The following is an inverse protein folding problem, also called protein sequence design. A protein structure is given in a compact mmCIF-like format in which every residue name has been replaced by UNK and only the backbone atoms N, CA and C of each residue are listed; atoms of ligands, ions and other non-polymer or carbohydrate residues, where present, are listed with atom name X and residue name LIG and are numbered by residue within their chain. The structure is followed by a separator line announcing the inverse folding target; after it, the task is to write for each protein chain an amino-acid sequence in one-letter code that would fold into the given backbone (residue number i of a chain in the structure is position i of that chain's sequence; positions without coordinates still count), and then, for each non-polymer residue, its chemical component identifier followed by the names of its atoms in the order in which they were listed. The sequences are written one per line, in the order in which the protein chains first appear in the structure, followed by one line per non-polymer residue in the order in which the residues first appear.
data_IF_705790347925
#
_entry.id   IF_705790347925
#
_cell.length_a   1.000
_cell.length_b   1.000
_cell.length_c   1.000
_cell.angle_alpha   90.00
_cell.angle_beta   90.00
_cell.angle_gamma   90.00
#
_symmetry.space_group_name_H-M   'P 1'
#
loop_
_entity.id
_entity.type
_entity.pdbx_description
1 polymer ?
#
# COMPACT_ATOMS: atom_id res chain seq x y z
N UNK A 1 24.88 -1.82 2.76
CA UNK A 1 24.33 -2.79 3.37
C UNK A 1 23.11 -3.59 2.05
N UNK A 2 23.14 -4.84 1.81
CA UNK A 2 22.20 -5.08 0.87
C UNK A 2 20.69 -5.36 2.05
N UNK A 3 20.04 -4.74 2.45
CA UNK A 3 18.81 -4.93 3.07
C UNK A 3 17.51 -4.23 1.42
N UNK A 4 16.47 -5.23 1.84
CA UNK A 4 15.19 -4.67 0.91
C UNK A 4 14.67 -4.18 1.90
N UNK A 5 13.00 -3.38 1.47
CA UNK A 5 12.32 -3.24 2.12
C UNK A 5 10.88 -3.64 1.74
N UNK A 6 9.61 -4.22 2.61
CA UNK A 6 8.45 -4.11 1.84
C UNK A 6 7.52 -3.67 2.38
N UNK A 7 6.00 -3.47 1.71
CA UNK A 7 4.98 -3.36 2.01
C UNK A 7 3.78 -4.41 1.67
N UNK A 8 2.84 -4.57 2.39
CA UNK A 8 1.52 -5.27 1.93
C UNK A 8 0.55 -4.80 1.49
N UNK A 9 -0.07 -5.02 0.03
CA UNK A 9 -1.55 -4.30 -0.66
C UNK A 9 -2.41 -5.30 -0.16
N UNK A 10 -3.61 -5.60 0.68
CA UNK A 10 -4.37 -6.26 0.76
C UNK A 10 -5.81 -6.09 -0.29
N UNK A 11 -6.08 -6.79 -1.00
CA UNK A 11 -7.11 -6.79 -2.01
C UNK A 11 -8.46 -6.76 -1.67
N UNK A 12 -8.94 -6.86 -0.29
CA UNK A 12 -10.37 -6.84 0.00
C UNK A 12 -10.41 -6.41 1.42
N UNK A 13 -11.42 -5.81 1.83
CA UNK A 13 -11.96 -5.39 3.24
C UNK A 13 -13.22 -6.03 3.22
N UNK A 14 -13.69 -6.14 4.50
CA UNK A 14 -14.36 -6.81 4.98
C UNK A 14 -15.81 -7.30 4.31
N UNK A 15 -16.22 -6.28 3.64
CA UNK A 15 -17.50 -6.69 2.72
C UNK A 15 -17.00 -6.95 1.31
N UNK A 16 -16.53 -6.63 0.54
CA UNK A 16 -15.57 -6.84 -0.56
C UNK A 16 -14.68 -6.37 -1.11
N UNK A 17 -14.08 -6.92 -2.30
CA UNK A 17 -12.90 -6.83 -2.93
C UNK A 17 -12.62 -4.96 -3.30
N UNK A 18 -11.91 -4.78 -3.38
CA UNK A 18 -11.03 -3.30 -3.60
C UNK A 18 -11.29 -3.30 -5.45
N UNK A 19 -12.22 -1.99 -5.46
CA UNK A 19 -12.32 -2.29 -7.48
C UNK A 19 -11.22 -1.46 -7.77
N UNK A 20 -10.28 -1.07 -7.39
CA UNK A 20 -8.64 -0.52 -7.75
C UNK A 20 -8.33 -0.59 -6.22
N UNK A 21 -6.98 0.25 -6.72
CA UNK A 21 -5.90 0.90 -5.78
C UNK A 21 -6.28 2.79 -5.48
N UNK A 22 -6.61 3.36 -4.66
CA UNK A 22 -6.59 4.80 -3.91
C UNK A 22 -5.33 5.30 -4.56
N UNK A 23 -4.96 6.73 -4.68
CA UNK A 23 -4.00 7.59 -4.83
C UNK A 23 -3.07 7.81 -3.17
N UNK A 24 -3.56 7.51 -2.48
CA UNK A 24 -3.17 6.97 -1.47
C UNK A 24 -1.84 6.00 -1.35
N UNK A 25 -1.75 4.99 -2.14
CA UNK A 25 -0.78 4.37 -2.61
C UNK A 25 0.45 5.01 -2.35
N UNK A 26 0.55 5.43 -2.95
CA UNK A 26 2.09 6.18 -3.71
C UNK A 26 2.43 6.66 -2.23
N UNK A 27 1.79 6.97 -0.98
CA UNK A 27 2.23 6.89 0.34
C UNK A 27 3.45 5.90 0.80
N UNK A 28 2.72 4.65 0.50
CA UNK A 28 3.78 3.47 0.77
C UNK A 28 4.91 3.30 -0.42
N UNK A 29 4.38 4.09 -1.36
CA UNK A 29 5.76 3.53 -2.50
C UNK A 29 6.76 4.94 -1.87
N UNK A 30 6.04 6.07 -2.37
CA UNK A 30 7.36 7.12 -2.04
C UNK A 30 8.24 6.83 -0.23
N UNK A 31 7.00 6.73 0.38
CA UNK A 31 8.01 6.17 1.97
C UNK A 31 9.06 5.15 1.66
N UNK A 32 8.65 3.69 1.28
CA UNK A 32 10.30 3.26 1.09
C UNK A 32 10.94 3.52 -0.03
N UNK A 33 11.01 4.09 -0.99
CA UNK A 33 11.59 4.99 -1.43
C UNK A 33 12.82 5.98 -0.67
N UNK A 34 11.90 6.85 0.09
CA UNK A 34 12.76 7.85 0.97
C UNK A 34 13.93 7.13 1.78
N UNK A 35 12.90 6.05 2.81
CA UNK A 35 13.39 5.60 3.61
C UNK A 35 14.70 4.65 3.01
N UNK A 36 14.95 4.19 1.66
CA UNK A 36 15.92 3.10 1.27
C UNK A 36 17.21 4.57 0.71
N UNK A 37 16.75 5.34 0.24
CA UNK A 37 17.83 6.31 -0.31
C UNK A 37 18.34 6.63 1.45
N UNK A 38 17.14 7.18 2.23
CA UNK A 38 17.86 7.67 3.54
C UNK A 38 18.80 6.60 4.51
N UNK A 39 18.35 5.57 4.33
CA UNK A 39 19.20 4.48 4.90
C UNK A 39 20.39 4.15 4.02
N UNK A 40 20.92 4.77 2.77
CA UNK A 40 21.57 3.65 1.95
C UNK A 40 21.48 2.55 1.70
N UNK A 41 20.82 1.89 1.23
CA UNK A 41 20.02 0.30 1.00
C UNK A 41 19.98 0.17 -0.06
N UNK A 42 20.76 -0.81 -0.75
CA UNK A 42 20.82 -1.28 -2.23
C UNK A 42 20.16 -2.79 -2.30
N UNK A 43 19.18 -2.86 -1.45
CA UNK A 43 18.25 -4.54 -1.81
C UNK A 43 17.08 -3.85 -2.39
N UNK A 44 16.22 -4.65 -2.94
CA UNK A 44 14.84 -4.48 -3.43
C UNK A 44 14.03 -3.77 -2.95
N UNK A 45 12.84 -3.26 -2.55
CA UNK A 45 11.49 -2.99 -2.44
C UNK A 45 10.17 -3.61 -2.55
N UNK A 46 10.07 -4.46 -2.23
CA UNK A 46 9.00 -5.13 -2.58
C UNK A 46 7.55 -5.08 -2.24
N UNK A 47 6.58 -4.95 -3.06
CA UNK A 47 5.08 -4.72 -2.97
C UNK A 47 4.55 -5.95 -2.99
N UNK A 48 3.56 -6.62 -1.76
CA UNK A 48 3.23 -7.97 -1.98
C UNK A 48 1.53 -7.65 -1.43
N UNK A 49 0.90 -8.18 -2.91
CA UNK A 49 -0.24 -8.68 -3.26
C UNK A 49 -0.54 -9.51 -2.11
N UNK A 50 -1.60 -9.25 -1.49
CA UNK A 50 -2.11 -10.20 -0.57
C UNK A 50 -3.30 -11.00 -0.97
N UNK A 51 -3.35 -11.82 -2.46
CA UNK A 51 -4.08 -12.63 -3.16
C UNK A 51 -4.41 -13.74 -2.32
N UNK A 52 -3.92 -14.55 -1.83
CA UNK A 52 -4.03 -15.86 -0.84
C UNK A 52 -4.87 -15.42 0.25
N UNK A 53 -4.95 -14.15 0.82
CA UNK A 53 -5.21 -13.59 1.91
C UNK A 53 -6.65 -13.42 1.55
N UNK A 54 -6.99 -12.59 0.43
CA UNK A 54 -8.50 -12.44 0.22
C UNK A 54 -8.79 -13.58 -0.44
N UNK A 55 -8.64 -14.44 -0.58
CA UNK A 55 -9.26 -16.19 -1.07
C UNK A 55 -9.47 -17.05 0.37
N UNK A 56 -8.52 -16.88 1.52
CA UNK A 56 -8.59 -17.29 2.82
C UNK A 56 -9.52 -16.43 3.38
N UNK A 57 -10.09 -15.77 2.81
CA UNK A 57 -11.20 -14.69 3.60
C UNK A 57 -12.63 -15.30 3.22
N UNK A 58 -12.90 -16.04 1.72
CA UNK A 58 -14.00 -16.62 1.58
C UNK A 58 -14.49 -15.95 0.07
N UNK A 59 -13.31 -15.08 -0.69
CA UNK A 59 -13.39 -14.32 -1.83
C UNK A 59 -13.54 -15.42 -2.85
N UNK A 60 -13.78 -14.98 -4.29
CA UNK A 60 -14.14 -15.59 -5.48
C UNK A 60 -12.63 -15.76 -5.88
N UNK A 61 -12.27 -16.56 -6.29
CA UNK A 61 -10.36 -16.92 -6.63
C UNK A 61 -10.82 -16.17 -7.42
N UNK A 62 -11.26 -16.27 -8.87
CA UNK A 62 -11.60 -15.51 -10.44
C UNK A 62 -11.51 -14.75 -10.16
N UNK A 63 -12.24 -13.93 -9.05
CA UNK A 63 -12.27 -12.11 -8.96
C UNK A 63 -11.30 -11.72 -8.45
N UNK A 64 -10.41 -12.65 -7.09
CA UNK A 64 -9.33 -12.21 -6.97
C UNK A 64 -7.77 -12.53 -7.63
N UNK A 65 -7.93 -13.02 -8.45
CA UNK A 65 -6.67 -13.39 -9.83
C UNK A 65 -7.09 -11.89 -10.54
N UNK A 66 -8.16 -12.02 -11.16
CA UNK A 66 -8.57 -11.13 -12.15
C UNK A 66 -7.77 -9.37 -11.25
N UNK A 67 -7.91 -9.25 -10.23
CA UNK A 67 -7.98 -8.13 -9.72
C UNK A 67 -6.53 -7.58 -9.40
N UNK A 68 -5.97 -9.19 -8.69
CA UNK A 68 -4.35 -9.08 -8.60
C UNK A 68 -4.05 -8.78 -9.59
N UNK A 69 -3.69 -9.15 -11.06
CA UNK A 69 -3.21 -9.17 -12.12
C UNK A 69 -3.72 -7.75 -12.72
N UNK A 70 -4.68 -7.29 -12.31
CA UNK A 70 -4.79 -5.90 -12.75
C UNK A 70 -3.67 -4.71 -11.75
N UNK A 71 -3.83 -4.99 -10.23
CA UNK A 71 -2.82 -4.21 -9.46
C UNK A 71 -1.94 -4.47 -9.95
N UNK A 72 -1.01 -5.82 -10.12
CA UNK A 72 0.08 -5.84 -10.70
C UNK A 72 0.61 -4.95 -12.17
N UNK A 73 -0.17 -5.00 -12.60
CA UNK A 73 -0.30 -3.97 -14.51
C UNK A 73 0.16 -2.78 -13.78
N UNK A 74 -0.88 -2.17 -12.72
CA UNK A 74 -0.99 -0.93 -12.65
C UNK A 74 -0.08 -0.20 -11.92
N UNK A 75 0.52 -1.19 -10.69
CA UNK A 75 1.86 -0.92 -10.14
C UNK A 75 2.94 -1.08 -10.75
N UNK A 76 2.90 -1.78 -11.62
CA UNK A 76 4.51 -2.27 -12.88
C UNK A 76 4.41 -0.76 -13.41
N UNK A 77 3.49 -0.19 -14.33
CA UNK A 77 3.29 0.49 -15.20
C UNK A 77 3.79 1.87 -14.18
N UNK A 78 3.28 1.99 -12.89
CA UNK A 78 3.79 3.35 -12.03
C UNK A 78 5.21 3.21 -11.56
N UNK A 79 5.58 1.70 -11.14
CA UNK A 79 7.37 1.88 -10.72
C UNK A 79 7.81 2.20 -12.72
N UNK A 80 7.60 1.89 -13.53
CA UNK A 80 8.81 2.10 -14.32
C UNK A 80 8.66 3.86 -14.96
N UNK A 81 7.18 4.26 -14.89
CA UNK A 81 7.28 5.46 -15.21
C UNK A 81 7.60 6.60 -14.21
N UNK A 82 7.70 6.05 -13.03
CA UNK A 82 8.02 7.00 -12.00
C UNK A 82 9.40 6.58 -11.82
N UNK A 83 10.56 5.66 -12.42
CA UNK A 83 12.00 5.62 -12.77
C UNK A 83 12.16 4.53 -11.41
N UNK A 84 11.04 3.84 -10.68
CA UNK A 84 11.16 2.66 -9.31
C UNK A 84 11.90 1.84 -9.58
N UNK A 85 13.35 2.30 -10.40
CA UNK A 85 13.76 0.64 -10.77
C UNK A 85 13.95 -0.53 -10.03
N UNK A 86 13.90 -0.09 -8.68
CA UNK A 86 13.87 -1.42 -7.71
C UNK A 86 12.72 -1.91 -6.93
N UNK A 87 11.48 -1.47 -7.24
CA UNK A 87 10.40 -1.93 -7.16
C UNK A 87 10.45 -3.14 -7.64
N UNK A 88 10.03 -4.04 -7.05
CA UNK A 88 9.24 -5.82 -7.38
C UNK A 88 8.08 -5.62 -7.19
N UNK A 89 6.75 -6.08 -7.13
CA UNK A 89 5.65 -6.70 -7.64
C UNK A 89 5.54 -7.99 -7.29
N UNK A 90 4.93 -8.53 -6.26
CA UNK A 90 5.07 -10.12 -5.85
C UNK A 90 4.26 -10.28 -5.48
N UNK A 91 3.40 -11.59 -5.33
CA UNK A 91 1.88 -12.37 -5.11
C UNK A 91 1.72 -13.25 -4.33
N UNK A 92 0.98 -13.06 -3.05
CA UNK A 92 1.43 -14.45 -2.27
C UNK A 92 0.89 -15.45 -2.48
N UNK A 93 0.34 -15.38 -3.61
CA UNK A 93 0.25 -16.77 -4.18
C UNK A 93 1.75 -17.63 -5.14
N UNK A 94 2.08 -16.59 -5.30
CA UNK A 94 3.34 -17.09 -5.65
C UNK A 94 4.76 -17.74 -4.44
N UNK A 95 4.39 -17.52 -3.52
CA UNK A 95 4.87 -17.47 -2.10
C UNK A 95 5.03 -18.91 -2.13
N UNK A 96 3.54 -19.37 -1.91
CA UNK A 96 2.63 -20.49 -1.57
C UNK A 96 3.58 -21.88 -2.99
N UNK A 97 4.33 -21.72 -3.77
CA UNK A 97 5.06 -22.45 -4.18
C UNK A 97 6.72 -23.13 -4.01
N UNK A 98 7.04 -22.10 -2.58
CA UNK A 98 8.10 -22.44 -2.02
C UNK A 98 7.60 -23.05 -0.84
N UNK A 99 8.65 -24.23 -0.97
CA UNK A 99 8.45 -25.38 0.08
C UNK A 99 8.89 -24.93 1.51
N UNK A 100 9.71 -23.65 1.36
CA UNK A 100 10.08 -23.14 3.13
C UNK A 100 8.71 -22.28 3.20
N UNK A 101 7.72 -21.61 2.66
CA UNK A 101 6.84 -20.66 3.02
C UNK A 101 6.04 -21.46 3.24
N UNK A 102 5.67 -23.05 2.65
CA UNK A 102 4.40 -24.27 3.23
C UNK A 102 5.06 -24.21 4.82
N UNK A 103 6.55 -24.62 4.62
CA UNK A 103 7.04 -24.87 6.28
C UNK A 103 6.37 -23.92 7.37
N UNK A 104 6.82 -22.61 7.29
CA UNK A 104 6.67 -21.16 7.54
C UNK A 104 5.02 -21.14 8.08
N UNK A 105 4.42 -21.55 7.35
CA UNK A 105 2.43 -21.78 7.57
C UNK A 105 1.84 -22.87 8.37
N UNK A 106 2.83 -24.06 8.41
CA UNK A 106 2.56 -25.01 9.21
C UNK A 106 3.24 -24.81 10.47
N UNK A 107 4.04 -24.23 10.40
CA UNK A 107 4.80 -24.17 11.88
C UNK A 107 3.69 -23.01 13.19
N UNK A 108 2.33 -22.65 12.58
CA UNK A 108 1.63 -22.00 13.41
C UNK A 108 0.10 -22.44 12.54
N UNK A 109 0.27 -23.63 12.33
CA UNK A 109 -0.97 -24.45 11.95
C UNK A 109 -2.48 -23.89 12.99
N UNK A 110 -2.26 -24.13 14.61
CA UNK A 110 -2.74 -23.61 15.10
C UNK A 110 -3.85 -22.15 15.46
N UNK A 111 -3.16 -21.00 14.97
CA UNK A 111 -3.54 -19.72 14.75
C UNK A 111 -4.54 -19.02 13.77
N UNK A 112 -5.05 -18.05 14.09
CA UNK A 112 -6.07 -17.61 12.68
C UNK A 112 -5.56 -17.51 11.74
N UNK A 113 -6.06 -17.69 10.58
CA UNK A 113 -5.57 -18.22 9.46
C UNK A 113 -4.83 -16.81 8.84
N UNK A 114 -5.76 -15.57 8.77
CA UNK A 114 -5.43 -14.36 8.21
C UNK A 114 -4.29 -14.12 8.92
N UNK A 115 -3.98 -13.96 10.16
CA UNK A 115 -2.68 -13.76 11.41
C UNK A 115 -1.48 -14.38 10.63
N UNK A 116 -1.25 -16.30 10.42
CA UNK A 116 -0.65 -16.49 10.04
C UNK A 116 0.06 -16.50 8.91
N UNK A 117 -0.92 -16.04 7.80
CA UNK A 117 -0.67 -15.57 6.66
C UNK A 117 0.16 -14.01 6.59
N UNK A 118 -0.31 -13.35 7.59
CA UNK A 118 0.43 -11.62 7.74
C UNK A 118 2.10 -12.39 8.20
N UNK A 119 2.04 -13.62 8.89
CA UNK A 119 3.36 -13.81 9.52
C UNK A 119 4.42 -14.39 9.11
N UNK A 120 3.82 -15.51 8.14
CA UNK A 120 4.41 -16.07 7.30
C UNK A 120 4.89 -15.51 6.13
N UNK A 121 4.30 -14.58 5.61
CA UNK A 121 5.13 -13.53 4.88
C UNK A 121 5.83 -12.47 5.15
N UNK A 122 6.12 -12.14 6.32
CA UNK A 122 7.00 -11.55 7.19
C UNK A 122 8.37 -12.24 7.63
N UNK A 123 7.87 -13.57 7.98
CA UNK A 123 9.11 -14.30 8.41
C UNK A 123 9.78 -14.57 7.24
N UNK A 124 9.15 -15.12 5.55
CA UNK A 124 9.71 -14.97 4.24
C UNK A 124 10.02 -14.39 3.89
N UNK A 125 9.97 -13.07 3.68
CA UNK A 125 10.65 -12.01 3.29
C UNK A 125 11.64 -11.33 3.78
N UNK A 126 11.91 -11.76 5.07
CA UNK A 126 12.86 -11.30 5.73
C UNK A 126 14.39 -12.45 5.72
N UNK A 127 13.91 -13.99 5.50
CA UNK A 127 15.07 -14.92 5.32
C UNK A 127 15.37 -15.01 3.97
N UNK A 128 14.53 -15.18 3.46
CA UNK A 128 14.39 -15.07 1.97
C UNK A 128 15.10 -14.23 0.84
N UNK A 129 14.21 -13.10 0.90
CA UNK A 129 14.81 -11.66 -0.04
C UNK A 129 15.46 -10.47 0.95
N UNK A 130 16.25 -10.97 2.21
CA UNK A 130 17.10 -9.99 3.28
C UNK A 130 16.16 -8.39 3.91
N UNK A 131 14.84 -8.51 3.94
CA UNK A 131 14.28 -7.99 4.30
C UNK A 131 13.76 -7.46 5.68
N UNK A 132 14.63 -5.89 5.66
CA UNK A 132 14.87 -5.72 6.79
C UNK A 132 14.02 -4.19 7.76
N UNK A 133 12.84 -4.36 6.53
CA UNK A 133 11.84 -2.96 7.46
C UNK A 133 11.00 -3.28 6.67
N UNK A 134 10.17 -3.39 7.13
CA UNK A 134 8.16 -3.33 6.80
C UNK A 134 8.06 -1.26 6.27
N UNK A 135 7.31 -1.13 5.78
CA UNK A 135 6.59 -0.18 5.91
C UNK A 135 4.96 -0.18 5.89
N UNK A 136 4.40 -0.18 6.62
CA UNK A 136 3.07 -0.24 7.30
C UNK A 136 2.32 0.78 7.42
N UNK A 137 1.17 0.83 8.02
CA UNK A 137 0.15 1.83 8.01
C UNK A 137 -0.42 1.86 9.10
N UNK A 138 -1.09 2.91 10.09
CA UNK A 138 -1.70 2.87 11.49
C UNK A 138 -2.82 3.92 11.43
N UNK A 139 -4.20 3.04 12.56
CA UNK A 139 -5.00 4.31 12.32
C UNK A 139 -4.72 5.60 13.16
N UNK A 140 -3.05 6.00 13.52
CA UNK A 140 -2.53 6.66 14.63
C UNK A 140 -2.59 6.46 15.93
N UNK A 141 -2.40 7.41 17.08
CA UNK A 141 -2.34 7.48 18.56
C UNK A 141 -1.47 6.43 18.96
N UNK A 142 -1.44 6.45 20.44
CA UNK A 142 -0.81 5.47 20.71
C UNK A 142 -1.92 3.89 20.86
N UNK A 143 -0.83 2.62 20.39
CA UNK A 143 -1.15 1.42 20.62
C UNK A 143 -2.30 1.05 21.73
N UNK A 144 -3.42 0.10 21.62
CA UNK A 144 -4.50 0.40 22.13
C UNK A 144 -5.26 -1.41 21.98
N UNK A 145 -4.52 -2.31 23.07
CA UNK A 145 -5.41 -4.04 22.97
C UNK A 145 -6.78 -3.78 22.02
N UNK A 146 -7.53 -4.96 21.42
CA UNK A 146 -8.95 -4.91 21.23
C UNK A 146 -8.34 -4.29 19.72
N UNK A 147 -7.71 -3.25 19.53
CA UNK A 147 -7.80 -2.53 17.84
C UNK A 147 -6.41 -3.28 16.56
N UNK A 148 -8.06 -3.98 16.12
CA UNK A 148 -6.96 -4.67 15.36
C UNK A 148 -6.46 -3.75 14.05
N UNK A 149 -5.32 -2.87 13.92
CA UNK A 149 -4.66 -2.25 12.30
C UNK A 149 -3.07 -3.04 12.83
N UNK A 150 -2.27 -2.88 11.58
CA UNK A 150 -0.98 -3.12 11.09
C UNK A 150 -0.29 -3.85 12.36
N UNK A 151 -0.17 -2.37 13.43
CA UNK A 151 0.54 -2.87 14.28
C UNK A 151 0.57 -3.91 15.33
N UNK A 152 -0.99 -5.06 15.41
CA UNK A 152 -1.73 -5.97 15.98
C UNK A 152 -0.58 -7.09 15.62
N UNK A 153 -0.48 -7.45 14.28
CA UNK A 153 -0.27 -8.20 13.50
C UNK A 153 1.22 -8.28 13.40
N UNK A 154 2.11 -7.02 13.51
CA UNK A 154 3.57 -6.87 13.63
C UNK A 154 3.71 -7.19 15.45
N UNK A 155 3.40 -6.79 16.22
CA UNK A 155 3.36 -7.30 17.31
C UNK A 155 3.64 -8.69 17.38
N UNK A 156 2.29 -9.61 16.83
CA UNK A 156 1.87 -11.05 16.62
C UNK A 156 3.40 -11.41 16.50
N UNK A 157 3.77 -10.98 15.34
CA UNK A 157 5.04 -11.20 14.07
C UNK A 157 7.03 -11.28 15.51
N UNK A 158 6.97 -9.86 16.07
CA UNK A 158 7.74 -9.90 17.10
C UNK A 158 8.03 -10.71 18.18
N UNK A 159 6.39 -10.83 18.54
CA UNK A 159 6.62 -11.91 19.87
C UNK A 159 6.95 -13.04 19.49
N UNK A 160 6.84 -13.72 18.09
CA UNK A 160 6.68 -15.23 17.46
C UNK A 160 8.36 -15.36 17.08
N UNK A 161 8.57 -14.56 16.34
CA UNK A 161 9.88 -14.48 16.02
C UNK A 161 10.94 -13.52 16.37
N UNK A 162 11.26 -13.76 17.72
CA UNK A 162 12.25 -12.83 18.45
C UNK A 162 13.24 -13.16 17.81
N UNK A 163 13.80 -13.71 16.84
CA UNK A 163 15.31 -14.20 16.27
C UNK A 163 15.18 -13.02 14.96
N UNK A 164 14.17 -12.66 14.29
CA UNK A 164 14.19 -12.51 13.07
C UNK A 164 14.18 -10.75 13.13
N UNK A 165 14.98 -10.28 12.57
CA UNK A 165 15.44 -8.78 13.08
C UNK A 165 15.06 -7.74 11.91
N UNK A 166 13.55 -7.64 12.17
CA UNK A 166 12.38 -6.27 11.44
C UNK A 166 12.48 -5.37 11.75
N UNK A 167 12.71 -4.36 10.86
CA UNK A 167 12.26 -2.71 11.54
C UNK A 167 10.69 -2.71 11.21
N UNK A 168 10.02 -1.59 11.65
CA UNK A 168 9.15 -1.30 11.19
C UNK A 168 8.75 0.79 10.95
N UNK A 169 8.17 1.29 9.73
CA UNK A 169 7.92 2.43 9.84
C UNK A 169 6.39 2.26 9.74
N UNK A 170 5.62 3.17 10.53
CA UNK A 170 4.41 3.25 10.49
C UNK A 170 3.96 4.73 9.72
N UNK A 171 2.85 4.13 8.69
CA UNK A 171 2.61 5.51 8.69
C UNK A 171 0.70 5.83 8.88
N UNK A 172 0.79 7.19 8.78
CA UNK A 172 -1.06 7.16 9.22
C UNK A 172 -1.49 6.24 8.10
N UNK A 173 -3.24 6.51 8.07
CA UNK A 173 -3.79 5.57 7.43
C UNK A 173 -4.55 7.01 6.50
N UNK A 174 -4.46 6.02 5.12
CA UNK A 174 -4.93 7.03 4.25
C UNK A 174 -6.46 7.64 4.51
N UNK A 175 -6.56 8.62 3.61
CA UNK A 175 -7.87 8.93 3.75
C UNK A 175 -8.97 8.97 2.76
N UNK A 176 -10.35 9.51 3.09
CA UNK A 176 -11.73 9.85 2.38
C UNK A 176 -12.02 10.98 2.01
N UNK A 177 -13.38 11.08 1.20
CA UNK A 177 -14.08 11.88 1.57
C UNK A 177 -15.45 11.59 2.25
N UNK A 178 -15.72 10.67 2.59
CA UNK A 178 -16.28 9.82 3.28
C UNK A 178 -16.49 10.26 4.67
N UNK A 179 -17.42 10.63 5.48
CA UNK A 179 -17.60 11.12 6.57
C UNK A 179 -17.52 9.81 7.26
N UNK A 180 -18.19 8.69 7.28
CA UNK A 180 -18.35 7.94 7.89
C UNK A 180 -17.40 7.03 8.09
N UNK A 181 -16.63 6.76 7.28
CA UNK A 181 -15.49 6.35 6.85
C UNK A 181 -13.70 6.84 6.41
N UNK A 182 -13.51 8.13 6.98
CA UNK A 182 -12.28 9.22 7.15
C UNK A 182 -11.16 8.77 6.62
N UNK A 183 -10.77 7.19 6.93
CA UNK A 183 -9.41 7.16 7.19
C UNK A 183 -9.65 5.16 6.98
N UNK A 184 -9.15 5.11 6.06
CA UNK A 184 -8.74 3.19 5.28
C UNK A 184 -7.57 3.42 5.36
N UNK A 185 -7.41 1.86 5.05
CA UNK A 185 -5.93 1.43 4.74
C UNK A 185 -5.41 2.18 3.58
N UNK A 186 -4.36 2.54 3.12
CA UNK A 186 -3.69 3.66 1.91
C UNK A 186 -3.56 2.86 1.21
N UNK A 187 -4.17 1.08 0.57
CA UNK A 187 -4.45 0.58 -0.63
C UNK A 187 -5.70 0.22 -0.87
N UNK A 188 -6.82 0.04 0.31
CA UNK A 188 -8.13 -0.48 0.19
C UNK A 188 -8.86 0.72 -0.56
N UNK A 189 -9.87 0.99 -1.67
CA UNK A 189 -10.91 0.97 -1.57
C UNK A 189 -12.47 0.50 -1.45
N UNK A 190 -13.24 1.27 -1.44
CA UNK A 190 -14.41 0.60 -1.16
C UNK A 190 -15.45 1.13 -2.41
N UNK A 191 -16.21 0.79 -2.73
CA UNK A 191 -17.26 0.63 -4.11
C UNK A 191 -17.63 2.50 -3.95
N UNK A 192 -18.54 2.49 -2.87
CA UNK A 192 -19.40 4.03 -2.32
C UNK A 192 -17.81 4.77 -1.80
N UNK A 193 -16.69 4.63 -1.28
CA UNK A 193 -16.01 5.78 -0.93
C UNK A 193 -15.51 6.59 -1.74
N UNK A 194 -15.65 7.65 -1.47
CA UNK A 194 -14.83 9.04 -2.06
C UNK A 194 -13.37 9.60 -2.01
N UNK A 195 -12.81 8.70 -2.91
CA UNK A 195 -11.40 8.32 -2.90
C UNK A 195 -10.76 8.70 -4.61
N UNK A 196 -9.51 9.88 -4.78
CA UNK A 196 -9.05 9.53 -5.66
C UNK A 196 -8.75 8.06 -6.43
N UNK A 197 -8.83 7.66 -7.74
CA UNK A 197 -8.44 6.51 -8.00
C UNK A 197 -6.97 6.45 -8.38
N UNK A 198 -5.88 5.59 -8.43
CA UNK A 198 -5.01 5.48 -8.82
C UNK A 198 -4.56 4.95 -10.70
N UNK A 199 -4.93 5.43 -11.49
CA UNK A 199 -5.55 4.48 -12.39
C UNK A 199 -5.05 5.49 -13.93
N UNK A 200 -4.85 5.39 -15.15
CA UNK A 200 -5.38 5.78 -16.66
C UNK A 200 -6.55 6.23 -16.08
N UNK A 201 -7.18 6.89 -17.34
CA UNK A 201 -8.57 7.53 -17.01
C UNK A 201 -9.00 8.24 -15.79
N UNK A 202 -8.19 8.23 -14.78
CA UNK A 202 -8.28 9.21 -13.86
C UNK A 202 -8.24 10.77 -13.94
N UNK A 203 -9.30 11.60 -13.17
CA UNK A 203 -8.85 12.86 -13.23
C UNK A 203 -9.26 13.54 -12.00
N UNK A 204 -8.30 14.35 -11.59
CA UNK A 204 -7.89 14.50 -10.16
C UNK A 204 -8.46 16.09 -10.26
N UNK A 205 -8.78 16.91 -10.87
CA UNK A 205 -9.68 18.35 -11.12
C UNK A 205 -10.90 17.82 -10.95
N UNK A 206 -11.22 16.72 -12.12
CA UNK A 206 -13.20 16.08 -12.26
C UNK A 206 -13.16 15.84 -10.94
N UNK A 207 -12.52 14.93 -10.34
CA UNK A 207 -12.57 14.29 -9.17
C UNK A 207 -13.22 15.21 -7.96
N UNK A 208 -12.09 16.45 -7.60
CA UNK A 208 -12.06 17.33 -6.63
C UNK A 208 -13.22 18.14 -6.71
N UNK A 209 -13.86 18.69 -8.04
CA UNK A 209 -14.63 19.78 -8.67
C UNK A 209 -16.21 18.93 -8.17
N UNK A 210 -16.30 17.67 -8.26
CA UNK A 210 -17.47 16.82 -8.25
C UNK A 210 -17.75 16.61 -6.68
N UNK A 211 -16.71 16.67 -5.59
CA UNK A 211 -16.86 16.71 -3.86
C UNK A 211 -17.87 18.24 -4.00
N UNK A 212 -19.33 18.08 -3.11
CA UNK A 212 -19.14 19.17 -2.44
C UNK A 212 -18.49 19.96 -1.69
N UNK A 213 -18.54 21.56 -2.04
CA UNK A 213 -17.70 22.24 -1.27
C UNK A 213 -17.97 22.24 0.25
N UNK A 214 -18.88 22.16 0.72
CA UNK A 214 -19.23 22.03 2.01
C UNK A 214 -18.54 20.24 3.17
N UNK A 215 -18.96 19.67 1.98
CA UNK A 215 -18.03 18.75 2.68
C UNK A 215 -16.49 18.41 2.44
N UNK A 216 -16.20 19.15 1.10
CA UNK A 216 -14.52 19.32 1.30
C UNK A 216 -14.12 20.16 2.55
N UNK A 217 -14.82 21.19 2.84
CA UNK A 217 -14.33 22.11 3.92
C UNK A 217 -14.57 21.55 5.49
N UNK A 218 -15.50 20.51 5.67
CA UNK A 218 -15.69 19.50 6.50
C UNK A 218 -14.77 18.68 6.92
N UNK A 219 -14.06 18.35 5.76
CA UNK A 219 -13.52 17.56 5.47
C UNK A 219 -11.62 17.88 5.44
N UNK A 220 -11.15 18.88 5.60
CA UNK A 220 -9.76 19.28 5.64
C UNK A 220 -9.43 18.76 5.75
N UNK A 221 -8.81 17.79 7.04
CA UNK A 221 -7.48 16.56 6.91
C UNK A 221 -7.83 15.83 5.95
N UNK A 222 -8.51 15.37 5.23
CA UNK A 222 -8.29 14.82 3.95
C UNK A 222 -7.69 15.63 2.50
N UNK A 223 -7.70 16.42 2.46
CA UNK A 223 -7.21 17.99 1.80
C UNK A 223 -6.16 17.91 2.10
N UNK A 224 -5.46 18.47 3.47
CA UNK A 224 -4.46 18.48 4.05
C UNK A 224 -3.56 17.42 3.78
N UNK A 225 -4.19 16.10 3.81
CA UNK A 225 -3.50 15.01 3.44
C UNK A 225 -2.94 14.55 2.36
N UNK A 226 -3.85 14.72 1.54
CA UNK A 226 -3.28 15.30 -0.27
C UNK A 226 -2.17 15.88 -0.71
N UNK A 227 -2.41 17.38 0.45
CA UNK A 227 -1.23 18.19 0.18
C UNK A 227 0.42 17.67 0.80
N UNK A 228 -0.01 16.86 1.78
CA UNK A 228 1.21 16.41 2.51
C UNK A 228 1.71 15.28 1.15
N UNK A 229 0.61 14.42 0.75
CA UNK A 229 1.26 13.28 -0.31
C UNK A 229 1.83 13.87 -1.40
N UNK A 230 1.42 15.34 -2.10
CA UNK A 230 1.98 16.07 -2.82
C UNK A 230 3.52 16.47 -2.81
N UNK A 231 3.77 16.83 -1.66
CA UNK A 231 5.29 16.96 -1.16
C UNK A 231 6.36 15.97 -1.17
N UNK A 232 5.43 14.93 -0.74
CA UNK A 232 6.16 13.70 -0.60
C UNK A 232 6.79 13.14 -2.31
N UNK A 233 5.70 13.16 -2.77
CA UNK A 233 6.06 12.69 -4.20
C UNK A 233 7.11 13.61 -5.48
N UNK A 234 6.73 15.12 -4.55
CA UNK A 234 7.86 16.40 -5.01
C UNK A 234 9.35 15.70 -4.48
N UNK A 235 9.91 15.28 -3.14
CA UNK A 235 10.71 14.94 -2.67
C UNK A 235 11.52 13.87 -2.93
N UNK A 236 10.70 12.95 -3.82
CA UNK A 236 11.01 11.25 -4.00
C UNK A 236 11.08 11.19 -5.71
N UNK A 237 10.37 12.21 -6.14
CA UNK A 237 10.17 11.84 -8.40
C UNK A 237 10.58 12.83 -8.59
N UNK A 238 9.65 13.99 -8.71
CA UNK A 238 10.12 15.49 -9.23
C UNK A 238 9.13 16.59 -9.09
N UNK A 239 9.74 17.70 -9.06
CA UNK A 239 8.32 18.77 -8.77
C UNK A 239 7.40 18.97 -9.85
N UNK A 240 6.03 19.41 -8.90
CA UNK A 240 4.60 19.38 -9.46
C UNK A 240 4.82 20.46 -9.81
N UNK A 241 3.74 21.07 -11.27
CA UNK A 241 3.90 22.24 -11.78
C UNK A 241 2.74 23.35 -11.57
N UNK A 242 2.50 23.05 -10.30
CA UNK A 242 1.42 23.89 -9.85
C UNK A 242 1.42 24.61 -8.18
N UNK A 243 0.82 25.40 -7.92
CA UNK A 243 0.21 25.68 -6.59
C UNK A 243 -1.31 25.53 -5.94
N UNK A 244 -1.95 24.78 -6.65
CA UNK A 244 -3.16 24.18 -7.00
C UNK A 244 -3.63 22.65 -6.65
N UNK A 245 -4.23 22.17 -5.48
CA UNK A 245 -4.39 20.46 -5.07
C UNK A 245 -4.38 19.65 -6.25
N UNK A 246 -5.40 20.38 -7.09
CA UNK A 246 -5.99 19.37 -7.92
C UNK A 246 -4.98 19.43 -9.38
N UNK A 247 -4.30 20.47 -9.58
CA UNK A 247 -3.22 20.10 -10.73
C UNK A 247 -2.38 19.39 -10.33
N UNK A 248 -1.44 19.43 -8.94
CA UNK A 248 -0.76 18.74 -8.58
C UNK A 248 -1.00 17.00 -8.37
N UNK A 249 -2.11 16.65 -7.89
CA UNK A 249 -2.34 15.52 -8.11
C UNK A 249 -3.08 15.27 -9.29
N UNK A 250 -3.00 15.92 -10.23
CA UNK A 250 -3.35 15.51 -11.66
C UNK A 250 -2.21 15.31 -12.13
N UNK A 251 -0.84 16.07 -12.61
CA UNK A 251 0.76 16.00 -12.11
C UNK A 251 0.94 14.55 -12.02
N UNK A 252 0.93 14.13 -10.63
CA UNK A 252 1.21 12.93 -10.22
C UNK A 252 0.93 11.53 -11.43
N UNK A 253 -0.62 11.93 -11.32
CA UNK A 253 -1.44 10.83 -12.18
C UNK A 253 -0.91 10.67 -13.77
N UNK A 254 -0.42 11.94 -14.28
CA UNK A 254 -0.14 12.07 -15.43
C UNK A 254 1.80 11.73 -15.74
N UNK A 255 2.36 11.75 -14.58
CA UNK A 255 3.63 10.87 -14.14
C UNK A 255 3.25 10.04 -14.34
N UNK A 256 2.69 9.06 -13.35
CA UNK A 256 2.56 7.94 -13.01
C UNK A 256 2.08 7.01 -13.96
N UNK A 257 1.43 7.40 -15.12
CA UNK A 257 0.95 6.94 -16.06
C UNK A 257 1.27 7.48 -17.34
N UNK A 258 2.42 8.34 -17.24
CA UNK A 258 3.36 8.05 -18.89
C UNK A 258 2.58 9.54 -19.61
N UNK A 259 1.49 9.94 -19.41
CA UNK A 259 0.79 11.20 -19.97
C UNK A 259 1.42 12.26 -20.71
N UNK A 260 2.90 12.81 -20.30
CA UNK A 260 3.58 13.83 -20.40
C UNK A 260 4.57 13.28 -22.13
N UNK A 261 4.68 11.95 -22.12
CA UNK A 261 5.30 11.55 -23.48
C UNK A 261 5.44 11.94 -24.92
N UNK A 262 4.39 12.67 -24.96
CA UNK A 262 4.36 12.91 -26.07
C UNK A 262 3.83 14.70 -26.52
N UNK A 263 5.24 14.93 -26.69
CA UNK A 263 5.29 16.26 -27.38
C UNK A 263 6.78 16.56 -28.11
#
# INVERSE_FOLDING_TARGET
MSRSIYFGIGLTGAKELSPGLPIDVLSLMMTAEYAKRRLHWTGKVFILLADTHAIAVGRSEKEVQQRTIQMENDLTEVCGNLGLNDFQVIKASELLMDEHYQELLRYHAGEHTYDRYQWADCAFLNLKKQVGLKISWSLGGPFKPGVRDERSFDIGFQERWTHLPLSYLYLQSGRTFDPACPRSAPYLMKKDQSRLMLTKESNAIVFLNSLDPALIQKMGGTTTYLWELTKLFERVIAPLPSECLGERLQGMLDLAFGRFLSG
#
